data_IF_357540855235
#
_entry.id   IF_357540855235
#
_cell.length_a   1.000
_cell.length_b   1.000
_cell.length_c   1.000
_cell.angle_alpha   90.00
_cell.angle_beta   90.00
_cell.angle_gamma   90.00
#
_symmetry.space_group_name_H-M   'P 1'
#
loop_
_entity.id
_entity.type
_entity.pdbx_description
1 polymer ?
#
# COMPACT_ATOMS: atom_id res chain seq x y z
N UNK A 1 -10.01 1.01 -13.76
CA UNK A 1 -9.00 1.10 -12.29
C UNK A 1 -8.32 1.46 -13.34
N UNK A 2 -7.36 2.49 -13.05
CA UNK A 2 -6.53 3.16 -14.39
C UNK A 2 -5.37 3.38 -13.61
N UNK A 3 -6.00 4.39 -12.10
CA UNK A 3 -4.50 4.68 -11.70
C UNK A 3 -5.10 4.17 -9.98
N UNK A 4 -3.65 3.79 -9.50
CA UNK A 4 -3.75 3.38 -8.30
C UNK A 4 -2.63 4.20 -7.14
N UNK A 5 -2.89 4.05 -5.56
CA UNK A 5 -1.93 4.82 -4.80
C UNK A 5 -1.12 3.49 -4.79
N UNK A 6 0.41 3.45 -3.73
CA UNK A 6 1.42 2.60 -3.63
C UNK A 6 1.38 2.86 -2.19
N UNK A 7 1.65 2.72 -1.18
CA UNK A 7 1.97 2.42 0.27
C UNK A 7 3.32 1.40 0.37
N UNK A 8 3.97 1.75 1.33
CA UNK A 8 5.12 0.43 1.02
C UNK A 8 6.53 1.38 1.65
N UNK A 9 7.64 0.17 1.82
CA UNK A 9 8.91 1.12 1.93
C UNK A 9 9.28 2.13 1.27
N UNK A 10 9.99 2.80 1.35
CA UNK A 10 10.47 4.02 1.12
C UNK A 10 11.22 3.19 -0.49
N UNK A 11 12.18 2.30 -0.54
CA UNK A 11 12.84 1.25 -1.42
C UNK A 11 11.48 0.94 -2.29
N UNK A 12 9.96 0.10 -1.81
CA UNK A 12 8.84 -0.23 -2.82
C UNK A 12 8.47 1.04 -3.68
N UNK A 13 8.14 2.28 -2.88
CA UNK A 13 7.60 3.74 -3.05
C UNK A 13 8.59 4.15 -4.15
N UNK A 14 10.00 4.11 -3.93
CA UNK A 14 10.82 4.96 -5.11
C UNK A 14 11.51 4.22 -6.33
N UNK A 15 11.65 3.02 -5.77
CA UNK A 15 12.21 2.17 -6.95
C UNK A 15 11.56 1.75 -8.38
N UNK A 16 11.75 1.57 -9.72
CA UNK A 16 11.33 1.85 -10.41
C UNK A 16 10.64 0.00 -10.73
N UNK A 17 11.80 -0.63 -10.05
CA UNK A 17 11.04 -2.09 -10.22
C UNK A 17 9.97 -2.84 -10.07
N UNK A 18 9.17 -1.90 -8.96
CA UNK A 18 7.48 -2.25 -8.53
C UNK A 18 6.95 -1.79 -9.11
N UNK A 19 6.77 0.05 -9.29
CA UNK A 19 6.03 0.66 -10.36
C UNK A 19 6.17 0.40 -11.43
N UNK A 20 6.97 0.06 -12.68
CA UNK A 20 7.25 -0.33 -13.62
C UNK A 20 6.47 -1.29 -13.83
N UNK A 21 7.01 -2.46 -13.26
CA UNK A 21 6.39 -4.01 -13.36
C UNK A 21 4.56 -3.46 -13.09
N UNK A 22 3.88 -3.24 -12.52
CA UNK A 22 2.66 -2.87 -12.73
C UNK A 22 2.51 -1.46 -13.82
N UNK A 23 2.71 -0.74 -13.84
CA UNK A 23 2.87 0.21 -15.32
C UNK A 23 2.89 -0.68 -16.59
N UNK A 24 4.30 -1.77 -16.63
CA UNK A 24 4.31 -2.28 -17.87
C UNK A 24 3.20 -3.10 -18.12
N UNK A 25 2.83 -4.47 -17.10
CA UNK A 25 1.84 -5.09 -17.07
C UNK A 25 0.32 -5.21 -17.53
N UNK A 26 0.48 -4.47 -16.58
CA UNK A 26 -1.48 -3.95 -16.45
C UNK A 26 -1.70 -2.70 -16.47
N UNK A 27 -1.06 -1.73 -17.26
CA UNK A 27 -0.61 -0.42 -17.59
C UNK A 27 -1.90 0.81 -16.66
N UNK A 28 -1.18 0.39 -15.66
CA UNK A 28 -1.88 1.14 -14.40
C UNK A 28 -0.75 2.61 -13.58
N UNK A 29 -1.66 3.76 -13.84
CA UNK A 29 -0.40 4.98 -13.25
C UNK A 29 -0.58 4.77 -11.75
N UNK A 30 0.65 4.54 -11.42
CA UNK A 30 0.92 4.42 -9.75
C UNK A 30 1.81 5.53 -9.32
N UNK A 31 0.53 6.12 -8.21
CA UNK A 31 1.07 7.26 -7.37
C UNK A 31 1.64 6.89 -6.01
N UNK A 32 2.11 7.47 -5.93
CA UNK A 32 3.34 7.65 -4.64
C UNK A 32 3.22 8.90 -3.79
N UNK A 33 2.87 8.74 -2.27
CA UNK A 33 3.23 9.72 -1.66
C UNK A 33 4.15 10.91 -2.03
N UNK A 34 4.10 12.16 -1.12
CA UNK A 34 4.91 13.01 -1.28
C UNK A 34 6.60 12.44 -0.02
N UNK A 35 7.63 13.30 -0.32
CA UNK A 35 8.87 12.80 0.31
C UNK A 35 8.20 12.78 1.60
N UNK A 36 8.17 13.78 2.20
CA UNK A 36 7.81 13.39 3.39
C UNK A 36 6.88 12.97 3.99
N UNK A 37 5.62 12.41 3.52
CA UNK A 37 5.00 11.20 3.83
C UNK A 37 5.36 9.92 3.56
N UNK A 38 6.18 9.50 2.35
CA UNK A 38 7.35 8.06 2.20
C UNK A 38 7.78 7.94 3.64
N UNK A 39 8.55 9.31 4.18
CA UNK A 39 9.44 8.93 5.39
C UNK A 39 8.42 8.81 6.84
N UNK A 40 7.64 9.42 6.40
CA UNK A 40 6.35 8.88 7.82
C UNK A 40 6.17 7.32 7.91
N UNK A 41 5.45 7.04 6.52
CA UNK A 41 5.32 5.59 5.82
C UNK A 41 6.33 4.41 6.55
N UNK A 42 7.56 4.94 6.04
CA UNK A 42 8.56 4.03 6.23
C UNK A 42 8.99 3.61 7.31
N UNK A 43 8.87 4.84 8.25
CA UNK A 43 9.31 4.79 9.46
C UNK A 43 8.47 3.83 10.78
N UNK A 44 6.70 4.60 10.27
CA UNK A 44 6.11 3.51 11.12
C UNK A 44 6.30 2.22 10.57
N UNK A 45 6.61 1.57 9.26
CA UNK A 45 6.76 0.12 9.38
C UNK A 45 7.94 -0.19 9.94
N UNK A 46 8.83 0.30 9.93
CA UNK A 46 10.21 -0.24 10.97
C UNK A 46 10.08 -0.34 12.37
N UNK A 47 9.48 0.94 12.75
CA UNK A 47 9.89 1.19 14.13
C UNK A 47 8.48 1.12 15.21
N UNK A 48 7.21 0.56 14.04
CA UNK A 48 6.28 0.36 14.75
C UNK A 48 5.60 -0.99 14.42
N UNK A 49 5.60 -1.18 12.92
CA UNK A 49 4.89 -2.45 13.07
C UNK A 49 5.59 -3.35 12.49
N UNK A 50 6.64 -3.32 12.47
CA UNK A 50 7.62 -4.48 12.11
C UNK A 50 8.03 -5.23 13.81
N UNK A 51 7.54 -4.21 14.94
CA UNK A 51 7.99 -4.69 16.50
C UNK A 51 6.39 -4.99 17.04
N UNK A 52 4.98 -5.35 16.06
CA UNK A 52 4.00 -5.29 16.14
C UNK A 52 3.50 -4.55 17.23
N UNK A 53 3.70 -3.28 17.53
CA UNK A 53 2.93 -1.52 17.84
C UNK A 53 2.28 -1.10 16.74
N UNK A 54 0.69 -1.07 17.22
CA UNK A 54 -0.48 -0.13 16.62
C UNK A 54 -0.13 1.01 17.92
N UNK A 55 0.00 2.44 16.67
CA UNK A 55 -0.33 3.69 17.52
C UNK A 55 -1.40 4.16 16.54
N UNK A 56 -2.38 4.76 17.14
CA UNK A 56 -3.00 5.81 16.55
C UNK A 56 -3.20 6.55 15.77
N UNK A 57 -1.89 7.27 16.35
CA UNK A 57 -1.31 8.66 15.47
C UNK A 57 -0.85 8.13 14.35
N UNK A 58 0.01 7.10 13.92
CA UNK A 58 0.22 6.38 12.63
C UNK A 58 -0.84 6.10 11.93
N UNK A 59 -1.78 5.39 12.46
CA UNK A 59 -3.08 5.37 11.93
C UNK A 59 -4.07 6.77 11.28
N UNK A 60 -3.72 7.57 12.10
CA UNK A 60 -4.41 9.37 11.54
C UNK A 60 -3.48 9.56 10.55
N UNK A 61 -1.98 9.51 10.14
CA UNK A 61 -1.52 9.92 9.58
C UNK A 61 -1.51 8.86 8.54
N UNK A 62 -1.60 7.57 8.64
CA UNK A 62 -1.84 7.02 7.53
C UNK A 62 -3.45 7.32 6.52
N UNK A 63 -4.17 7.48 7.38
CA UNK A 63 -5.65 7.55 6.63
C UNK A 63 -5.58 8.93 5.96
N UNK A 64 -4.61 10.58 6.30
CA UNK A 64 -4.68 11.64 6.13
C UNK A 64 -3.89 11.29 4.32
N UNK A 65 -3.02 10.18 4.35
CA UNK A 65 -2.17 9.82 2.79
C UNK A 65 -2.93 9.27 2.05
N UNK A 66 -3.56 8.17 2.79
CA UNK A 66 -4.91 7.62 2.09
C UNK A 66 -5.75 8.50 1.04
N UNK A 67 -5.94 9.59 2.32
CA UNK A 67 -6.77 10.27 1.53
C UNK A 67 -6.74 11.49 0.58
N UNK A 68 -5.23 12.24 0.52
CA UNK A 68 -4.76 12.33 -0.04
C UNK A 68 -4.18 11.68 -1.47
N UNK A 69 -3.51 10.77 -1.73
CA UNK A 69 -3.49 9.87 -2.80
C UNK A 69 -5.09 9.80 -3.34
N UNK A 70 -6.41 9.47 -2.73
CA UNK A 70 -7.13 9.18 -3.40
C UNK A 70 -7.87 10.84 -4.23
N UNK A 71 -7.29 12.12 -3.64
CA UNK A 71 -7.33 13.37 -4.38
C UNK A 71 -6.59 13.72 -5.49
N UNK A 72 -5.59 12.73 -5.41
CA UNK A 72 -4.83 13.21 -6.48
C UNK A 72 -5.52 11.88 -7.80
N UNK A 73 -6.45 11.58 -7.02
CA UNK A 73 -7.13 10.28 -8.54
C UNK A 73 -6.54 9.03 -8.22
N UNK A 74 -6.40 8.64 -7.56
CA UNK A 74 -5.95 7.23 -6.78
C UNK A 74 -7.60 6.60 -6.56
N UNK A 75 -7.72 5.20 -7.54
CA UNK A 75 -9.33 4.75 -7.18
C UNK A 75 -9.16 3.97 -6.66
N UNK A 76 -7.95 3.81 -5.88
CA UNK A 76 -7.59 2.37 -4.90
C UNK A 76 -6.42 2.35 -4.56
N UNK A 77 -5.84 2.07 -3.45
CA UNK A 77 -4.58 2.40 -2.59
C UNK A 77 -4.24 0.90 -2.01
N UNK A 78 -2.76 0.69 -2.57
CA UNK A 78 -2.14 -0.44 -2.80
C UNK A 78 -1.27 -0.89 -1.69
N UNK A 79 -1.40 -1.51 -0.51
CA UNK A 79 -0.46 -1.99 0.72
C UNK A 79 0.55 -2.98 0.15
N UNK A 80 1.71 -2.22 -0.12
CA UNK A 80 2.33 -3.48 -0.05
C UNK A 80 3.55 -3.96 0.42
N UNK A 81 3.03 -3.92 2.04
CA UNK A 81 3.14 -4.89 3.18
C UNK A 81 2.01 -5.24 3.80
N UNK A 82 2.11 -6.38 4.27
CA UNK A 82 1.28 -7.37 5.79
C UNK A 82 0.80 -6.68 6.69
N UNK A 83 2.45 -5.84 6.98
CA UNK A 83 2.38 -5.02 8.43
C UNK A 83 1.03 -4.45 7.99
N UNK A 84 1.20 -3.43 7.23
CA UNK A 84 0.43 -1.72 6.75
C UNK A 84 -1.13 -2.44 7.12
N UNK A 85 -1.46 -3.59 6.27
CA UNK A 85 -2.84 -4.19 6.31
C UNK A 85 -3.06 -4.30 8.61
N UNK A 86 -2.23 -4.41 9.61
CA UNK A 86 -2.62 -4.33 10.82
C UNK A 86 -3.08 -2.83 11.47
N UNK A 87 -2.41 -1.66 10.83
CA UNK A 87 -2.64 -0.71 11.14
C UNK A 87 -4.16 -0.08 10.58
N UNK A 88 -4.45 -0.22 9.10
CA UNK A 88 -5.01 0.19 8.50
C UNK A 88 -6.13 -0.86 7.86
N UNK A 89 -7.79 -1.07 8.04
CA UNK A 89 -8.31 -1.49 7.56
C UNK A 89 -9.53 -0.92 6.38
N UNK A 90 -10.30 -1.41 5.97
CA UNK A 90 -10.97 -1.63 4.43
C UNK A 90 -12.32 -0.45 5.71
N UNK A 91 -12.45 -0.87 6.63
CA UNK A 91 -13.50 -0.22 7.45
C UNK A 91 -13.28 1.45 7.90
N UNK A 92 -12.07 1.68 7.85
CA UNK A 92 -11.40 3.01 8.28
C UNK A 92 -11.48 3.88 7.46
N UNK A 93 -11.21 3.70 6.10
CA UNK A 93 -11.60 4.50 4.77
C UNK A 93 -13.01 4.17 3.53
N UNK A 94 -13.05 5.17 3.36
CA UNK A 94 -14.15 5.04 2.24
C UNK A 94 -13.07 4.69 0.71
N UNK A 95 -11.50 5.23 0.83
CA UNK A 95 -10.89 4.84 -0.15
C UNK A 95 -10.60 3.25 -0.49
N UNK A 96 -11.06 2.51 -1.52
CA UNK A 96 -10.86 1.19 -1.61
C UNK A 96 -9.12 0.50 -1.40
N UNK A 97 -8.99 -0.10 -0.67
CA UNK A 97 -7.87 -0.66 -0.37
C UNK A 97 -7.80 -1.98 -0.99
N UNK A 98 -6.67 -2.20 -1.43
CA UNK A 98 -6.33 -3.33 -2.43
C UNK A 98 -4.79 -4.22 -1.84
N UNK A 99 -4.91 -4.95 -0.17
CA UNK A 99 -4.29 -6.06 -0.02
C UNK A 99 -3.21 -6.73 -0.76
N UNK A 100 -2.07 -6.76 -1.22
CA UNK A 100 -1.42 -7.42 -2.07
C UNK A 100 -0.91 -8.91 -1.83
N UNK A 101 -1.12 -8.82 -0.63
CA UNK A 101 -0.62 -10.26 0.24
C UNK A 101 -2.02 -11.05 0.13
N UNK A 102 -3.01 -10.46 0.38
CA UNK A 102 -4.29 -11.28 0.03
C UNK A 102 -4.49 -11.77 -1.16
N UNK A 103 -4.24 -10.70 -2.46
CA UNK A 103 -3.98 -11.51 -3.39
C UNK A 103 -2.91 -12.34 -4.06
N UNK A 104 -1.36 -12.62 -3.59
CA UNK A 104 -0.67 -13.01 -3.66
C UNK A 104 -0.73 -14.37 -2.93
N UNK A 105 -1.24 -14.69 -1.90
CA UNK A 105 -2.10 -15.74 -0.75
C UNK A 105 -3.11 -16.32 -1.89
N UNK A 106 -3.69 -15.66 -2.30
CA UNK A 106 -5.05 -16.02 -3.17
C UNK A 106 -4.16 -16.80 -4.35
N UNK A 107 -3.51 -16.07 -5.30
CA UNK A 107 -2.99 -16.49 -6.41
C UNK A 107 -2.06 -17.79 -5.86
N UNK A 108 -1.06 -17.76 -4.83
CA UNK A 108 -0.36 -19.20 -4.62
C UNK A 108 -0.62 -20.10 -3.85
N UNK A 109 -2.51 -20.14 -3.43
CA UNK A 109 -3.18 -20.89 -3.19
C UNK A 109 -3.98 -21.66 -4.67
N UNK A 110 -3.84 -20.56 -5.34
CA UNK A 110 -4.93 -21.18 -6.79
C UNK A 110 -3.19 -22.14 -7.64
N UNK A 111 -2.37 -21.21 -7.73
CA UNK A 111 -1.07 -22.10 -8.25
C UNK A 111 -1.16 -23.34 -7.27
N UNK A 112 -1.05 -23.37 -6.08
CA UNK A 112 -0.68 -24.77 -5.60
C UNK A 112 -1.92 -25.80 -6.10
N UNK A 113 -3.21 -25.44 -6.08
CA UNK A 113 -4.17 -26.38 -5.90
C UNK A 113 -4.56 -26.87 -7.57
N UNK A 114 -4.41 -25.61 -8.65
CA UNK A 114 -4.36 -26.01 -10.42
C UNK A 114 -2.80 -26.82 -10.50
N UNK A 115 -2.29 -27.12 -9.54
CA UNK A 115 -0.50 -28.19 -10.04
C UNK A 115 -1.11 -29.67 -10.34
#
# INVERSE_FOLDING_TARGET
>A
MKTVGLLGTAFTMEQNFYKGRLAEKYNLNVLVPKEEDRKIVHNVIYQELCLGNINKNSKDEYLRIIKELSSDGAEAVILGCTEIGMLVKQSDTEVKLIDTTAIHAQAAVEYAINS
#
